data_IF_293825933912
#
_entry.id   IF_293825933912
#
_cell.length_a   1.000
_cell.length_b   1.000
_cell.length_c   1.000
_cell.angle_alpha   90.00
_cell.angle_beta   90.00
_cell.angle_gamma   90.00
#
_symmetry.space_group_name_H-M   'P 1'
#
loop_
_entity.id
_entity.type
_entity.pdbx_description
1 polymer ?
#
# COMPACT_ATOMS: atom_id res chain seq x y z
N UNK A 1 25.33 -15.00 -3.13
CA UNK A 1 24.80 -14.37 -2.29
C UNK A 1 24.25 -14.98 -1.30
N UNK A 2 24.32 -15.15 0.11
CA UNK A 2 23.87 -15.61 1.35
C UNK A 2 22.64 -15.22 1.56
N UNK A 3 21.97 -13.87 1.07
CA UNK A 3 21.07 -13.17 1.43
C UNK A 3 19.93 -13.38 0.18
N UNK A 4 20.67 -13.39 -1.28
CA UNK A 4 19.84 -13.43 -2.43
C UNK A 4 19.77 -14.77 -3.05
N UNK A 5 20.21 -15.89 -2.28
CA UNK A 5 19.69 -17.68 -2.89
C UNK A 5 20.53 -17.27 -4.19
N UNK A 6 21.00 -16.23 -4.76
CA UNK A 6 21.64 -16.67 -6.44
C UNK A 6 23.24 -16.20 -6.18
N UNK A 7 23.61 -16.58 -6.94
CA UNK A 7 25.39 -16.75 -8.13
C UNK A 7 25.53 -15.20 -8.71
N UNK A 8 26.36 -14.18 -7.78
CA UNK A 8 27.17 -12.89 -8.65
C UNK A 8 28.15 -13.16 -8.63
N UNK A 9 28.64 -12.28 -10.00
CA UNK A 9 30.02 -12.50 -10.53
C UNK A 9 30.31 -11.22 -9.18
N UNK A 10 32.08 -11.27 -9.06
CA UNK A 10 32.35 -10.89 -8.01
C UNK A 10 32.19 -9.09 -7.69
N UNK A 11 31.92 -9.07 -6.81
CA UNK A 11 31.35 -7.56 -5.81
C UNK A 11 30.36 -6.87 -7.09
N UNK A 12 29.40 -7.66 -7.34
CA UNK A 12 27.74 -7.07 -8.35
C UNK A 12 26.70 -6.65 -7.28
N UNK A 13 27.53 -5.18 -6.38
CA UNK A 13 26.45 -4.86 -5.46
C UNK A 13 25.21 -4.15 -5.75
N UNK A 14 25.20 -3.86 -7.25
CA UNK A 14 23.76 -3.63 -7.92
C UNK A 14 23.21 -4.45 -8.23
N UNK A 15 23.78 -5.27 -8.58
CA UNK A 15 22.90 -7.10 -9.38
C UNK A 15 22.01 -8.11 -8.15
N UNK A 16 23.26 -7.54 -7.23
CA UNK A 16 22.65 -8.10 -5.69
C UNK A 16 21.61 -7.15 -4.99
N UNK A 17 21.69 -5.99 -4.98
CA UNK A 17 20.72 -5.19 -4.89
C UNK A 17 19.54 -5.55 -5.55
N UNK A 18 19.53 -5.74 -7.12
CA UNK A 18 18.43 -6.02 -7.71
C UNK A 18 17.43 -7.23 -7.38
N UNK A 19 18.32 -7.76 -7.94
CA UNK A 19 17.91 -9.51 -7.02
C UNK A 19 17.71 -9.89 -6.02
N UNK A 20 17.53 -9.13 -4.94
CA UNK A 20 17.14 -8.74 -3.57
C UNK A 20 15.88 -8.01 -3.99
N UNK A 21 15.68 -6.78 -4.70
CA UNK A 21 14.51 -6.35 -4.63
C UNK A 21 13.53 -7.12 -5.54
N UNK A 22 13.60 -7.78 -6.32
CA UNK A 22 13.52 -8.94 -7.40
C UNK A 22 12.47 -10.04 -6.36
N UNK A 23 13.21 -10.61 -5.46
CA UNK A 23 13.06 -11.57 -4.40
C UNK A 23 11.84 -10.85 -3.43
N UNK A 24 12.01 -9.90 -3.49
CA UNK A 24 10.73 -9.20 -2.48
C UNK A 24 9.46 -8.69 -3.07
N UNK A 25 9.50 -8.73 -4.32
CA UNK A 25 8.32 -8.14 -4.91
C UNK A 25 6.89 -8.66 -4.39
N UNK A 26 5.89 -8.47 -3.82
CA UNK A 26 4.54 -9.11 -3.95
C UNK A 26 3.78 -9.74 -5.22
N UNK A 27 3.48 -11.35 -4.43
CA UNK A 27 3.26 -12.38 -5.37
C UNK A 27 1.54 -11.99 -5.97
N UNK A 28 1.01 -11.01 -5.35
CA UNK A 28 -0.48 -10.42 -5.87
C UNK A 28 -0.13 -9.49 -6.50
N UNK A 29 0.38 -8.19 -6.53
CA UNK A 29 0.54 -6.96 -7.48
C UNK A 29 1.97 -6.79 -8.34
N UNK A 30 3.34 -7.85 -8.02
CA UNK A 30 4.20 -7.46 -8.61
C UNK A 30 5.51 -6.39 -8.00
N UNK A 31 4.49 -5.82 -7.48
CA UNK A 31 5.30 -4.30 -6.70
C UNK A 31 6.19 -4.70 -5.63
N UNK A 32 6.97 -4.08 -5.06
CA UNK A 32 7.84 -3.70 -4.17
C UNK A 32 7.24 -3.10 -3.02
N UNK A 33 6.64 -3.19 -1.93
CA UNK A 33 5.69 -2.50 -1.02
C UNK A 33 6.42 -1.30 -0.18
N UNK A 34 7.56 -1.71 -0.22
CA UNK A 34 8.44 -0.85 0.52
C UNK A 34 8.71 0.89 -0.34
N UNK A 35 8.71 0.53 -1.54
CA UNK A 35 8.67 1.96 -2.48
C UNK A 35 7.41 2.70 -2.09
N UNK A 36 6.29 1.98 -1.75
CA UNK A 36 5.07 3.13 -1.74
C UNK A 36 4.56 3.20 -0.40
N UNK A 37 5.25 2.54 0.47
CA UNK A 37 4.94 2.89 2.08
C UNK A 37 5.05 4.62 2.32
N UNK A 38 5.87 5.54 1.88
CA UNK A 38 5.96 7.30 1.82
C UNK A 38 4.66 7.46 1.44
N UNK A 39 4.43 7.17 -0.19
CA UNK A 39 3.33 7.55 -0.24
C UNK A 39 2.13 7.33 0.26
N UNK A 40 1.77 5.89 0.85
CA UNK A 40 0.55 5.30 1.17
C UNK A 40 0.29 6.29 2.81
N UNK A 41 1.53 6.77 3.35
CA UNK A 41 1.37 7.33 4.43
C UNK A 41 1.39 8.93 4.31
N UNK A 42 1.45 9.81 3.49
CA UNK A 42 1.40 11.16 2.21
C UNK A 42 0.11 10.56 2.20
N UNK A 43 -0.99 10.36 1.36
CA UNK A 43 -1.90 9.97 0.80
C UNK A 43 -3.07 9.23 1.81
N UNK A 44 -2.75 8.54 2.65
CA UNK A 44 -3.45 7.99 3.17
C UNK A 44 -3.61 7.42 4.71
N UNK A 45 -2.65 8.21 5.59
CA UNK A 45 -1.91 7.99 6.75
C UNK A 45 -1.70 6.22 7.09
N UNK A 46 -1.81 5.50 5.96
CA UNK A 46 -1.34 4.29 6.03
C UNK A 46 -0.06 3.88 6.69
N UNK A 47 0.40 3.28 7.46
CA UNK A 47 1.60 2.83 7.87
C UNK A 47 2.60 2.15 6.96
N UNK A 48 1.79 1.18 6.02
CA UNK A 48 2.64 0.71 5.21
C UNK A 48 1.33 0.19 3.95
N UNK A 49 2.07 0.38 2.60
CA UNK A 49 1.26 0.04 1.31
C UNK A 49 0.84 -1.26 1.60
N UNK A 50 -0.30 -1.01 1.49
CA UNK A 50 -1.46 -2.39 1.39
C UNK A 50 -1.97 -2.37 -0.24
N UNK A 51 -1.27 -3.72 -0.59
CA UNK A 51 -1.50 -3.73 -2.28
C UNK A 51 -3.05 -4.31 -2.53
N UNK A 52 -3.91 -4.68 -1.55
CA UNK A 52 -5.12 -4.93 -1.63
C UNK A 52 -6.53 -4.07 -1.52
N UNK A 53 -5.96 -3.19 -0.94
CA UNK A 53 -6.56 -1.65 -0.74
C UNK A 53 -6.03 -0.66 -1.80
N UNK A 54 -5.10 -0.61 -2.15
CA UNK A 54 -4.66 0.65 -3.11
C UNK A 54 -5.19 -0.55 -4.65
N UNK A 55 -4.89 -1.52 -4.71
CA UNK A 55 -5.25 -2.37 -5.84
C UNK A 55 -6.05 -3.64 -6.23
N UNK A 56 -7.31 -3.79 -5.24
CA UNK A 56 -8.41 -4.43 -5.25
C UNK A 56 -8.55 -5.02 -6.17
N UNK A 57 -8.47 -4.80 -7.67
CA UNK A 57 -8.76 -5.86 -8.71
C UNK A 57 -7.82 -5.64 -9.74
N UNK A 58 -6.80 -6.39 -9.41
CA UNK A 58 -5.72 -6.39 -10.53
C UNK A 58 -5.53 -7.04 -11.38
N UNK A 59 -6.53 -8.10 -11.76
CA UNK A 59 -7.18 -8.88 -12.91
C UNK A 59 -7.97 -8.21 -13.89
N UNK A 60 -8.32 -7.36 -13.30
CA UNK A 60 -9.45 -6.52 -14.08
C UNK A 60 -8.81 -4.58 -14.66
N UNK A 61 -7.44 -4.53 -14.41
CA UNK A 61 -7.01 -3.51 -14.84
C UNK A 61 -6.50 -3.95 -15.88
N UNK A 62 -6.76 -3.17 -17.07
CA UNK A 62 -6.15 -3.22 -18.31
C UNK A 62 -5.11 -2.11 -18.65
N UNK A 63 -3.85 -2.37 -19.06
CA UNK A 63 -2.62 -2.18 -19.17
C UNK A 63 -2.43 -1.70 -20.51
N UNK A 64 -2.29 -0.33 -20.93
CA UNK A 64 -1.86 0.24 -22.56
C UNK A 64 -0.68 1.07 -22.59
N UNK A 65 0.54 -0.18 -22.53
CA UNK A 65 2.09 0.76 -22.36
C UNK A 65 1.84 1.27 -21.12
N UNK A 66 2.12 2.81 -21.00
CA UNK A 66 2.26 3.22 -19.74
C UNK A 66 0.99 3.95 -19.39
N UNK A 67 0.11 3.56 -19.79
CA UNK A 67 -1.39 3.82 -19.26
C UNK A 67 -1.88 2.87 -18.72
N UNK A 68 -2.37 3.21 -17.06
CA UNK A 68 -3.28 2.00 -16.75
C UNK A 68 -4.94 2.67 -17.07
N UNK A 69 -5.67 1.52 -17.77
CA UNK A 69 -7.25 1.97 -17.64
C UNK A 69 -7.84 1.44 -16.65
N UNK A 70 -8.22 2.57 -15.56
CA UNK A 70 -9.07 1.72 -14.55
C UNK A 70 -10.46 1.95 -14.87
N UNK A 71 -11.31 1.07 -15.03
CA UNK A 71 -12.69 0.92 -15.35
C UNK A 71 -13.31 1.97 -13.85
N UNK A 72 -14.49 2.50 -14.85
CA UNK A 72 -15.91 3.22 -13.71
C UNK A 72 -15.77 2.24 -12.58
N UNK A 73 -16.09 1.00 -12.66
CA UNK A 73 -16.34 0.10 -11.08
C UNK A 73 -15.24 -0.21 -10.30
N UNK A 74 -14.17 -0.12 -10.66
CA UNK A 74 -12.96 -0.13 -9.81
C UNK A 74 -12.34 1.54 -8.94
N UNK A 75 -12.99 2.36 -10.18
CA UNK A 75 -12.93 3.92 -8.99
C UNK A 75 -14.24 3.89 -8.04
N UNK A 76 -15.12 3.81 -8.64
CA UNK A 76 -16.61 3.41 -7.81
C UNK A 76 -16.21 2.83 -6.05
N UNK A 77 -15.67 1.55 -6.09
CA UNK A 77 -15.44 0.94 -5.47
C UNK A 77 -13.60 1.16 -4.18
N UNK A 78 -13.28 1.83 -5.27
CA UNK A 78 -11.94 2.49 -4.42
C UNK A 78 -13.04 4.07 -3.79
N UNK A 79 -13.66 4.99 -3.75
CA UNK A 79 -14.19 5.36 -3.55
C UNK A 79 -15.20 5.56 -2.62
N UNK A 80 -15.78 4.21 -2.81
CA UNK A 80 -16.57 3.64 -1.45
C UNK A 80 -15.75 2.81 -0.66
N UNK A 81 -14.25 2.31 -0.46
CA UNK A 81 -13.68 2.33 0.42
C UNK A 81 -13.09 3.25 1.26
N UNK A 82 -12.76 4.34 0.33
CA UNK A 82 -12.15 5.42 0.91
C UNK A 82 -13.36 6.42 1.87
N UNK A 83 -14.41 6.53 1.77
CA UNK A 83 -15.75 6.66 1.83
C UNK A 83 -15.95 6.20 3.23
N UNK A 84 -15.89 5.15 3.57
CA UNK A 84 -16.58 3.95 4.36
C UNK A 84 -15.76 4.15 5.69
N UNK A 85 -13.88 4.35 5.04
CA UNK A 85 -12.79 4.52 6.07
C UNK A 85 -12.74 5.72 6.38
N UNK A 86 -13.07 7.31 5.91
CA UNK A 86 -13.40 8.24 6.44
C UNK A 86 -14.65 8.52 7.44
N UNK A 87 -16.27 8.11 7.21
CA UNK A 87 -16.51 7.96 8.55
C UNK A 87 -16.30 7.04 9.12
N UNK A 88 -15.44 5.95 9.29
CA UNK A 88 -15.00 4.86 10.58
C UNK A 88 -13.96 6.10 11.54
N UNK A 89 -12.77 6.47 10.64
CA UNK A 89 -12.18 7.55 10.83
C UNK A 89 -12.76 8.74 11.74
N UNK A 90 -13.71 9.26 11.63
CA UNK A 90 -14.47 10.21 11.89
C UNK A 90 -15.57 9.69 12.94
N UNK A 91 -16.12 8.22 13.28
CA UNK A 91 -16.36 7.70 14.84
C UNK A 91 -15.93 7.53 15.65
N UNK A 92 -14.16 7.14 15.62
CA UNK A 92 -13.44 6.94 16.44
C UNK A 92 -12.89 8.17 17.02
N UNK A 93 -12.23 8.84 15.87
CA UNK A 93 -12.53 10.84 16.43
C UNK A 93 -13.35 11.22 17.52
N UNK A 94 -14.70 11.03 16.74
CA UNK A 94 -15.68 11.52 18.23
C UNK A 94 -15.72 10.61 19.59
N UNK A 95 -15.63 9.35 19.39
CA UNK A 95 -15.39 8.36 20.28
C UNK A 95 -14.31 9.00 21.72
N UNK A 96 -12.78 9.01 21.01
CA UNK A 96 -11.65 9.59 21.44
C UNK A 96 -11.84 10.69 22.11
N UNK A 97 -12.51 11.95 21.59
CA UNK A 97 -12.64 13.08 22.02
C UNK A 97 -14.05 13.09 23.21
N UNK A 98 -14.86 12.44 23.10
CA UNK A 98 -15.84 12.04 24.24
C UNK A 98 -15.21 11.57 25.44
N UNK A 99 -14.45 10.88 25.00
CA UNK A 99 -13.73 10.05 26.51
C UNK A 99 -12.36 10.81 27.11
N UNK A 100 -12.20 11.56 26.16
CA UNK A 100 -11.16 12.93 26.84
C UNK A 100 -11.53 13.47 27.44
N UNK A 101 -13.06 14.54 27.39
CA UNK A 101 -13.73 15.14 28.06
C UNK A 101 -14.48 14.79 29.50
N UNK A 102 -14.62 12.99 29.72
CA UNK A 102 -14.98 12.56 30.61
C UNK A 102 -14.22 12.22 31.72
N UNK A 103 -13.19 12.61 31.43
CA UNK A 103 -11.66 12.31 32.52
C UNK A 103 -11.25 13.78 33.10
N UNK A 104 -12.08 15.13 33.11
CA UNK A 104 -11.18 15.94 33.75
C UNK A 104 -11.93 17.05 35.00
N UNK A 105 -13.45 15.61 35.17
CA UNK A 105 -14.26 15.87 36.59
C UNK A 105 -13.85 14.84 38.14
N UNK A 106 -12.64 13.89 37.57
CA UNK A 106 -12.05 13.23 39.01
C UNK A 106 -11.16 13.64 39.48
#
# INVERSE_FOLDING_TARGET
CVRCVTFHANNDDEGCFQARRRAHRCGHCGFLHSDYDLAAKILHDYEHFDCKICIPDMEKLEMRGDTILVPEHIMNKLDEHLKMKQHACMEIATVDGAIQDAKKDQ
#
